data_IF_517799633321
#
_entry.id   IF_517799633321
#
_cell.length_a   1.000
_cell.length_b   1.000
_cell.length_c   1.000
_cell.angle_alpha   90.00
_cell.angle_beta   90.00
_cell.angle_gamma   90.00
#
_symmetry.space_group_name_H-M   'P 1'
#
loop_
_entity.id
_entity.type
_entity.pdbx_description
1 polymer ?
#
# COMPACT_ATOMS: atom_id res chain seq x y z
N UNK A 1 -42.59 -3.66 10.48
CA UNK A 1 -41.92 -3.26 9.54
C UNK A 1 -42.93 -3.70 8.42
N UNK A 2 -43.29 -2.27 7.57
CA UNK A 2 -43.89 -2.66 6.22
C UNK A 2 -43.02 -3.31 5.07
N UNK A 3 -43.71 -3.97 4.00
CA UNK A 3 -43.10 -4.41 2.74
C UNK A 3 -42.05 -3.34 2.20
N UNK A 4 -42.45 -2.15 2.24
CA UNK A 4 -41.91 -0.57 1.82
C UNK A 4 -40.66 -0.29 2.71
N UNK A 5 -40.61 -0.80 4.09
CA UNK A 5 -39.83 -0.22 4.92
C UNK A 5 -38.51 -1.55 4.72
N UNK A 6 -38.91 -2.41 4.81
CA UNK A 6 -37.80 -3.50 4.67
C UNK A 6 -36.91 -3.14 3.38
N UNK A 7 -37.90 -3.09 2.41
CA UNK A 7 -37.17 -2.92 0.87
C UNK A 7 -36.27 -1.94 0.88
N UNK A 8 -36.37 -0.72 1.40
CA UNK A 8 -35.82 0.50 1.49
C UNK A 8 -34.46 0.34 2.39
N UNK A 9 -34.58 -0.73 3.48
CA UNK A 9 -33.48 -0.96 4.13
C UNK A 9 -32.56 -1.96 3.47
N UNK A 10 -33.11 -2.80 2.98
CA UNK A 10 -32.10 -3.74 2.23
C UNK A 10 -31.43 -2.80 0.89
N UNK A 11 -32.83 -1.84 0.25
CA UNK A 11 -31.48 -1.09 -0.51
C UNK A 11 -30.11 0.20 -0.13
N UNK A 12 -30.81 0.45 0.98
CA UNK A 12 -29.68 1.11 1.66
C UNK A 12 -28.21 0.01 2.01
N UNK A 13 -28.42 -1.00 2.57
CA UNK A 13 -27.70 -1.88 2.93
C UNK A 13 -26.81 -2.14 1.85
N UNK A 14 -27.39 -2.40 0.36
CA UNK A 14 -27.09 -2.79 -0.85
C UNK A 14 -25.87 -1.08 -1.30
N UNK A 15 -26.28 -0.28 -1.05
CA UNK A 15 -25.30 0.76 -1.49
C UNK A 15 -24.49 0.79 -0.67
N UNK A 16 -24.66 0.45 0.55
CA UNK A 16 -23.01 0.76 1.29
C UNK A 16 -22.13 -0.40 1.30
N UNK A 17 -22.73 -1.50 0.80
CA UNK A 17 -21.65 -2.77 0.24
C UNK A 17 -20.94 -2.18 -0.53
N UNK A 18 -22.05 -1.43 -1.97
CA UNK A 18 -21.28 -1.17 -2.85
C UNK A 18 -20.29 -0.45 -3.27
N UNK A 19 -20.74 0.58 -2.00
CA UNK A 19 -19.47 1.68 -1.64
C UNK A 19 -18.66 0.91 -1.27
N UNK A 20 -18.39 0.32 0.05
CA UNK A 20 -17.34 -0.12 1.07
C UNK A 20 -16.62 -1.09 -0.46
N UNK A 21 -17.21 -1.96 -1.08
CA UNK A 21 -16.48 -2.68 -2.15
C UNK A 21 -15.27 -1.77 -3.34
N UNK A 22 -16.37 -0.91 -3.50
CA UNK A 22 -15.45 0.09 -4.51
C UNK A 22 -14.12 1.25 -4.02
N UNK A 23 -14.19 1.14 -2.36
CA UNK A 23 -13.26 1.61 -1.91
C UNK A 23 -12.25 0.58 -1.65
N UNK A 24 -12.32 -0.70 -1.23
CA UNK A 24 -11.40 -1.70 -0.65
C UNK A 24 -10.54 -1.86 -2.59
N UNK A 25 -11.25 -1.75 -3.62
CA UNK A 25 -10.77 -2.01 -5.04
C UNK A 25 -9.40 -0.50 -5.06
N UNK A 26 -9.90 0.38 -4.74
CA UNK A 26 -8.91 1.83 -4.80
C UNK A 26 -8.04 1.80 -3.89
N UNK A 27 -7.97 1.16 -2.81
CA UNK A 27 -7.04 0.60 -1.74
C UNK A 27 -6.32 -0.34 -2.30
N UNK A 28 -6.17 -1.25 -3.15
CA UNK A 28 -6.02 -2.18 -3.26
C UNK A 28 -4.70 -1.97 -4.20
N UNK A 29 -5.62 -1.07 -5.50
CA UNK A 29 -4.97 -0.47 -6.71
C UNK A 29 -3.64 0.48 -5.80
N UNK A 30 -4.09 1.22 -5.26
CA UNK A 30 -2.89 2.21 -4.33
C UNK A 30 -1.77 1.67 -4.22
N UNK A 31 -2.28 0.39 -2.64
CA UNK A 31 -1.04 -0.48 -2.60
C UNK A 31 -0.14 -0.86 -3.34
N UNK A 32 -0.77 -1.82 -4.18
CA UNK A 32 -0.20 -2.59 -5.46
C UNK A 32 1.01 -1.41 -6.36
N UNK A 33 0.33 -0.45 -6.39
CA UNK A 33 1.09 0.64 -7.29
C UNK A 33 2.42 0.82 -6.25
N UNK A 34 2.75 0.86 -4.82
CA UNK A 34 3.46 1.50 -3.80
C UNK A 34 4.26 0.14 -3.59
N UNK A 35 3.84 -1.29 -3.50
CA UNK A 35 4.77 -2.47 -3.77
C UNK A 35 5.67 -2.44 -4.77
N UNK A 36 5.49 -2.23 -5.68
CA UNK A 36 5.74 -2.27 -6.92
C UNK A 36 6.87 -0.77 -7.24
N UNK A 37 6.60 0.01 -6.92
CA UNK A 37 7.69 1.41 -6.45
C UNK A 37 8.43 0.79 -6.12
N UNK A 38 8.26 0.16 -4.68
CA UNK A 38 9.38 -0.39 -3.85
C UNK A 38 10.75 -1.34 -4.14
N UNK A 39 9.90 -2.28 -5.31
CA UNK A 39 10.18 -3.07 -5.35
C UNK A 39 11.58 -2.88 -6.62
N UNK A 40 11.01 -1.86 -7.62
CA UNK A 40 11.43 -1.63 -8.20
C UNK A 40 12.77 -0.64 -8.22
N UNK A 41 12.85 -0.11 -6.77
CA UNK A 41 13.67 1.02 -6.44
C UNK A 41 14.80 0.20 -5.47
N UNK A 42 14.44 -0.72 -4.85
CA UNK A 42 15.11 -2.05 -4.00
C UNK A 42 16.24 -2.83 -5.50
N UNK A 43 15.39 -2.96 -6.49
CA UNK A 43 16.55 -3.32 -7.61
C UNK A 43 17.45 -2.76 -7.60
N UNK A 44 16.77 -1.63 -8.17
CA UNK A 44 18.10 -0.61 -8.63
C UNK A 44 19.29 -0.42 -7.44
N UNK A 45 18.26 -0.31 -6.40
CA UNK A 45 19.77 -0.18 -5.10
C UNK A 45 20.56 -1.41 -4.83
N UNK A 46 19.78 -2.36 -4.89
CA UNK A 46 20.58 -3.73 -5.15
C UNK A 46 22.00 -3.63 -6.11
N UNK A 47 21.60 -2.94 -7.08
CA UNK A 47 22.57 -3.03 -8.48
C UNK A 47 23.67 -2.20 -7.92
N UNK A 48 23.91 -1.53 -6.73
CA UNK A 48 25.01 -1.00 -6.65
C UNK A 48 25.95 -1.39 -5.35
N UNK A 49 27.16 -1.27 -5.23
CA UNK A 49 28.17 -1.64 -4.55
C UNK A 49 27.79 -1.38 -3.17
N UNK A 50 28.10 -2.60 -2.52
CA UNK A 50 27.64 -2.75 -0.61
C UNK A 50 27.94 -1.90 -0.25
N UNK A 51 28.95 -0.85 -0.36
CA UNK A 51 29.79 -0.10 0.15
C UNK A 51 29.09 1.66 -0.06
N UNK A 52 28.00 1.62 -1.34
CA UNK A 52 27.45 2.29 -1.39
C UNK A 52 26.19 3.49 -0.18
N UNK A 53 27.02 4.37 -0.32
CA UNK A 53 26.16 5.31 0.54
C UNK A 53 24.71 6.11 0.32
N UNK A 54 23.86 6.56 0.53
CA UNK A 54 22.44 6.41 0.07
C UNK A 54 22.09 7.59 0.86
N UNK A 55 20.86 8.48 0.34
CA UNK A 55 20.14 9.41 0.96
C UNK A 55 18.78 8.97 1.41
N UNK A 56 18.50 8.84 2.49
CA UNK A 56 16.81 8.59 2.85
C UNK A 56 16.30 10.01 2.95
N UNK A 57 14.69 10.61 2.46
CA UNK A 57 14.21 11.76 2.36
C UNK A 57 13.27 10.79 3.64
N UNK A 58 13.44 12.40 5.18
CA UNK A 58 12.82 11.99 6.20
C UNK A 58 11.81 13.68 6.22
N UNK A 59 10.85 13.71 5.76
CA UNK A 59 10.28 14.68 5.61
C UNK A 59 10.43 15.34 4.63
N UNK A 60 11.49 17.06 5.02
CA UNK A 60 12.08 17.56 4.12
C UNK A 60 13.89 17.71 4.67
N UNK A 61 13.89 16.65 4.99
CA UNK A 61 15.27 16.82 5.31
C UNK A 61 15.72 15.31 4.14
N UNK A 62 17.33 14.71 4.39
CA UNK A 62 17.92 13.76 4.47
C UNK A 62 19.15 13.42 4.93
N UNK A 63 18.95 11.89 5.03
CA UNK A 63 19.89 11.43 6.31
C UNK A 63 20.81 10.29 5.40
N UNK A 64 21.93 10.88 5.31
CA UNK A 64 23.03 9.54 4.63
C UNK A 64 23.24 8.23 5.43
N UNK A 65 22.75 7.45 4.72
CA UNK A 65 22.34 5.77 5.42
C UNK A 65 23.47 4.85 4.61
N UNK A 66 23.85 4.01 4.88
CA UNK A 66 24.24 2.37 3.95
C UNK A 66 23.14 1.84 3.37
N UNK A 67 23.71 1.58 1.92
CA UNK A 67 22.49 0.60 0.88
C UNK A 67 22.14 -0.35 1.87
N UNK A 68 22.35 -0.74 2.54
CA UNK A 68 21.82 -2.61 3.40
C UNK A 68 20.60 -1.63 4.20
N UNK A 69 20.85 -0.31 5.02
CA UNK A 69 19.72 0.18 5.59
C UNK A 69 17.98 0.67 4.92
N UNK A 70 18.44 0.87 3.84
CA UNK A 70 17.80 1.65 2.43
C UNK A 70 16.93 0.24 2.19
N UNK A 71 17.90 -0.52 1.81
CA UNK A 71 17.33 -1.78 1.28
C UNK A 71 16.38 -2.86 1.96
N UNK A 72 16.50 -3.03 3.36
CA UNK A 72 15.63 -3.17 4.62
C UNK A 72 14.44 -2.54 4.68
N UNK A 73 14.51 -0.93 4.59
CA UNK A 73 13.33 -0.66 4.81
C UNK A 73 12.19 -0.52 3.35
N UNK A 74 13.01 -0.75 2.19
CA UNK A 74 12.33 -1.53 0.82
C UNK A 74 11.92 -2.37 1.07
N UNK A 75 11.98 -3.22 1.57
CA UNK A 75 11.14 -4.71 1.56
C UNK A 75 10.50 -4.75 2.32
N UNK A 76 11.00 -4.09 3.89
CA UNK A 76 9.64 -4.09 4.78
C UNK A 76 8.14 -3.24 3.88
N UNK A 77 8.57 -2.14 3.13
CA UNK A 77 7.47 -1.59 2.84
C UNK A 77 6.85 -2.35 1.94
N UNK A 78 7.61 -3.28 1.13
CA UNK A 78 6.42 -4.04 -0.06
C UNK A 78 5.95 -5.52 0.97
N UNK A 79 6.47 -5.73 2.32
CA UNK A 79 5.74 -6.61 3.04
C UNK A 79 4.53 -6.53 3.52
N UNK A 80 4.46 -4.73 4.07
CA UNK A 80 3.13 -4.19 4.29
C UNK A 80 2.01 -4.02 3.64
N UNK A 81 3.10 -3.26 2.64
CA UNK A 81 1.87 -3.38 1.63
C UNK A 81 0.94 -4.79 0.91
N UNK A 82 1.62 -5.49 1.01
CA UNK A 82 1.38 -7.06 0.31
C UNK A 82 0.48 -7.77 1.36
N UNK A 83 0.75 -7.51 2.63
CA UNK A 83 -0.18 -7.73 4.09
C UNK A 83 -1.67 -6.99 3.52
N UNK A 84 -1.55 -6.09 3.59
CA UNK A 84 -2.39 -4.85 3.87
C UNK A 84 -3.73 -5.19 2.33
N UNK A 85 -2.59 -5.67 1.15
CA UNK A 85 -3.43 -6.09 0.16
C UNK A 85 -4.16 -7.40 0.63
N UNK A 86 -3.84 -8.17 1.15
CA UNK A 86 -4.40 -9.70 1.45
C UNK A 86 -5.54 -9.51 2.58
N UNK A 87 -5.50 -8.37 3.41
CA UNK A 87 -7.05 -7.66 4.13
C UNK A 87 -7.59 -7.47 3.37
N UNK A 88 -7.40 -7.00 2.42
CA UNK A 88 -8.45 -5.82 1.70
C UNK A 88 -9.04 -6.94 0.68
N UNK A 89 -8.64 -8.22 0.01
CA UNK A 89 -9.12 -9.41 -0.84
C UNK A 89 -10.22 -10.09 0.21
#
# INVERSE_FOLDING_TARGET
LSPSQAFTELQAKVMDTQQKVKLADLQIEQLSKTKKHAHLTDTEVMMLVDETRMYEGVGRMFILQPKGVIHNQLLEKQRIAEEKIKELE
#
